data_IF_158722393763
#
_entry.id   IF_158722393763
#
_cell.length_a   1.000
_cell.length_b   1.000
_cell.length_c   1.000
_cell.angle_alpha   90.00
_cell.angle_beta   90.00
_cell.angle_gamma   90.00
#
_symmetry.space_group_name_H-M   'P 1'
#
loop_
_entity.id
_entity.type
_entity.pdbx_description
1 polymer ?
#
# COMPACT_ATOMS: atom_id res chain seq x y z
N UNK A 1 -16.28 42.09 -11.59
CA UNK A 1 -16.37 41.51 -12.92
C UNK A 1 -14.61 41.49 -13.65
N UNK A 2 -14.23 40.72 -13.02
CA UNK A 2 -13.11 40.03 -13.82
C UNK A 2 -12.90 38.66 -14.36
N UNK A 3 -13.44 38.17 -15.45
CA UNK A 3 -13.03 36.97 -16.19
C UNK A 3 -12.81 35.43 -15.25
N UNK A 4 -14.09 34.80 -15.19
CA UNK A 4 -14.52 33.76 -15.45
C UNK A 4 -13.88 33.35 -16.92
N UNK A 5 -12.79 32.86 -16.86
CA UNK A 5 -12.20 32.50 -18.37
C UNK A 5 -11.35 30.64 -18.52
N UNK A 6 -11.99 30.35 -18.81
CA UNK A 6 -11.08 28.26 -18.75
C UNK A 6 -12.78 27.71 -18.97
N UNK A 7 -13.16 27.72 -19.56
CA UNK A 7 -13.98 26.87 -20.30
C UNK A 7 -13.85 25.28 -20.30
N UNK A 8 -13.48 24.29 -19.48
CA UNK A 8 -13.52 23.12 -19.79
C UNK A 8 -14.06 22.13 -18.63
N UNK A 9 -15.40 21.63 -18.94
CA UNK A 9 -15.92 20.96 -17.55
C UNK A 9 -15.27 20.02 -16.37
N UNK A 10 -15.42 20.43 -15.66
CA UNK A 10 -14.41 19.71 -14.58
C UNK A 10 -14.60 18.34 -14.63
N UNK A 11 -13.43 17.63 -14.81
CA UNK A 11 -13.53 15.79 -15.13
C UNK A 11 -14.78 15.69 -13.61
N UNK A 12 -15.65 14.79 -14.11
CA UNK A 12 -16.58 14.04 -12.94
C UNK A 12 -16.03 13.51 -12.16
N UNK A 13 -14.63 13.01 -12.02
CA UNK A 13 -13.63 12.71 -11.31
C UNK A 13 -12.98 13.84 -9.95
N UNK A 14 -12.90 14.70 -10.86
CA UNK A 14 -12.18 16.14 -9.50
C UNK A 14 -13.37 16.84 -8.76
N UNK A 15 -14.79 16.99 -9.57
CA UNK A 15 -16.09 17.55 -9.03
C UNK A 15 -16.16 15.95 -7.50
N UNK A 16 -16.64 14.75 -8.20
CA UNK A 16 -16.79 14.11 -6.92
C UNK A 16 -15.58 14.06 -6.00
N UNK A 17 -14.40 14.20 -6.30
CA UNK A 17 -13.51 14.17 -4.93
C UNK A 17 -13.78 15.05 -3.96
N UNK A 18 -14.08 16.74 -4.83
CA UNK A 18 -14.39 17.43 -3.69
C UNK A 18 -16.27 17.43 -3.09
N UNK A 19 -16.62 16.54 -3.80
CA UNK A 19 -17.97 16.48 -3.09
C UNK A 19 -17.90 14.77 -2.09
N UNK A 20 -16.53 14.88 -2.06
CA UNK A 20 -15.98 13.94 -1.23
C UNK A 20 -17.39 12.40 -1.44
N UNK A 21 -16.69 12.13 -2.58
CA UNK A 21 -18.03 11.16 -3.23
C UNK A 21 -16.70 9.97 -3.70
N UNK A 22 -15.68 9.55 -2.89
CA UNK A 22 -14.49 8.31 -3.50
C UNK A 22 -14.76 7.31 -4.04
N UNK A 23 -16.19 6.63 -2.99
CA UNK A 23 -16.36 5.25 -3.70
C UNK A 23 -16.98 5.22 -5.03
N UNK A 24 -17.42 6.49 -5.80
CA UNK A 24 -18.32 6.71 -6.88
C UNK A 24 -17.12 6.71 -7.91
N UNK A 25 -16.26 7.71 -7.37
CA UNK A 25 -14.58 7.90 -8.54
C UNK A 25 -14.09 6.71 -8.27
N UNK A 26 -14.24 5.73 -7.57
CA UNK A 26 -13.73 4.24 -7.39
C UNK A 26 -14.54 3.06 -8.50
N UNK A 27 -15.66 3.35 -8.21
CA UNK A 27 -16.65 2.78 -9.33
C UNK A 27 -16.62 3.11 -10.95
N UNK A 28 -16.09 4.41 -10.98
CA UNK A 28 -15.93 5.28 -12.25
C UNK A 28 -14.66 4.79 -13.04
N UNK A 29 -13.97 4.75 -12.49
CA UNK A 29 -12.63 4.52 -12.99
C UNK A 29 -12.21 2.63 -13.49
N UNK A 30 -12.53 2.20 -12.72
CA UNK A 30 -13.40 0.73 -13.07
C UNK A 30 -13.59 0.54 -14.40
N UNK A 31 -14.71 1.51 -15.02
CA UNK A 31 -15.66 1.15 -15.94
C UNK A 31 -15.22 2.24 -17.24
N UNK A 32 -14.30 2.93 -16.63
CA UNK A 32 -13.67 4.10 -17.63
C UNK A 32 -12.77 4.66 -17.92
N UNK A 33 -11.52 4.24 -18.67
CA UNK A 33 -9.93 4.49 -18.58
C UNK A 33 -9.43 6.07 -18.68
N UNK A 34 -10.15 7.22 -19.40
CA UNK A 34 -10.71 8.53 -19.29
C UNK A 34 -10.65 8.82 -18.19
N UNK A 35 -11.78 8.10 -16.67
CA UNK A 35 -11.78 9.16 -15.59
C UNK A 35 -10.21 8.31 -14.75
N UNK A 36 -9.91 7.02 -14.69
CA UNK A 36 -8.88 6.83 -14.68
C UNK A 36 -7.69 7.27 -15.06
N UNK A 37 -7.14 7.93 -15.97
CA UNK A 37 -6.51 9.27 -16.39
C UNK A 37 -6.63 10.37 -15.48
N UNK A 38 -7.95 10.70 -15.21
CA UNK A 38 -8.16 11.80 -14.66
C UNK A 38 -8.06 11.73 -12.79
N UNK A 39 -8.28 10.37 -12.42
CA UNK A 39 -7.99 10.42 -11.28
C UNK A 39 -6.41 10.19 -11.11
N UNK A 40 -5.21 9.22 -12.21
CA UNK A 40 -4.31 9.78 -12.00
C UNK A 40 -3.31 10.89 -12.05
N UNK A 41 -4.20 12.06 -12.62
CA UNK A 41 -3.96 13.15 -12.72
C UNK A 41 -4.20 14.20 -11.11
N UNK A 42 -5.33 13.54 -10.79
CA UNK A 42 -5.67 14.13 -9.47
C UNK A 42 -5.04 14.23 -8.25
N UNK A 43 -3.79 12.65 -8.23
CA UNK A 43 -2.88 12.63 -7.30
C UNK A 43 -1.65 14.07 -7.28
N UNK A 44 -1.75 14.72 -8.16
CA UNK A 44 -0.78 15.90 -8.19
C UNK A 44 -1.68 17.18 -8.58
N UNK A 45 -3.22 17.57 -8.07
CA UNK A 45 -3.88 18.71 -8.25
C UNK A 45 -3.65 19.69 -7.53
N UNK A 46 -3.56 20.90 -7.80
CA UNK A 46 -3.67 22.17 -7.24
C UNK A 46 -3.98 22.51 -5.72
N UNK A 47 -5.24 21.77 -5.59
CA UNK A 47 -6.00 21.12 -3.76
C UNK A 47 -5.30 19.99 -3.16
N UNK A 48 -4.85 20.11 -2.21
CA UNK A 48 -4.30 19.21 -1.16
C UNK A 48 -5.76 18.48 -1.20
N UNK A 49 -6.78 18.91 -1.03
CA UNK A 49 -7.90 18.04 -0.53
C UNK A 49 -8.37 17.03 -1.56
N UNK A 50 -8.11 17.48 -3.17
CA UNK A 50 -8.28 16.64 -4.08
C UNK A 50 -7.38 15.62 -4.60
N UNK A 51 -6.03 15.92 -3.73
CA UNK A 51 -5.03 14.75 -3.64
C UNK A 51 -5.10 13.84 -2.82
N UNK A 52 -5.71 14.01 -1.57
CA UNK A 52 -5.78 13.44 -0.28
C UNK A 52 -6.92 12.39 -1.23
N UNK A 53 -7.49 12.82 -0.88
CA UNK A 53 -8.82 12.11 -1.76
C UNK A 53 -8.97 11.42 -2.87
N UNK A 54 -8.11 11.59 -3.67
CA UNK A 54 -7.81 10.94 -5.09
C UNK A 54 -6.89 9.66 -4.35
N UNK A 55 -6.04 9.89 -3.58
CA UNK A 55 -5.06 8.95 -3.10
C UNK A 55 -6.22 7.72 -2.00
N UNK A 56 -7.41 8.62 -1.52
CA UNK A 56 -8.33 7.67 -0.71
C UNK A 56 -9.16 6.49 -2.11
N UNK A 57 -9.56 7.63 -3.00
CA UNK A 57 -9.94 6.73 -4.13
C UNK A 57 -9.64 5.19 -4.74
N UNK A 58 -8.44 6.07 -4.81
CA UNK A 58 -7.48 4.65 -5.45
C UNK A 58 -7.60 3.34 -4.35
N UNK A 59 -7.91 3.41 -3.51
CA UNK A 59 -8.42 2.25 -2.66
C UNK A 59 -9.55 1.75 -2.93
N UNK A 60 -10.99 2.57 -3.23
CA UNK A 60 -12.04 2.07 -3.49
C UNK A 60 -11.71 1.48 -5.01
N UNK A 61 -11.11 2.31 -6.12
CA UNK A 61 -10.88 1.59 -7.75
C UNK A 61 -9.83 0.34 -7.48
N UNK A 62 -9.36 0.09 -6.11
CA UNK A 62 -8.90 -1.16 -5.78
C UNK A 62 -8.36 -1.64 -7.25
N UNK A 63 -7.72 -0.92 -7.95
CA UNK A 63 -6.31 -1.50 -9.18
C UNK A 63 -5.15 -0.90 -8.99
N UNK A 64 -4.10 -2.03 -8.34
CA UNK A 64 -2.92 -1.49 -8.25
C UNK A 64 -2.26 -1.44 -9.41
N UNK A 65 -2.43 -1.41 -10.86
CA UNK A 65 -1.53 -0.60 -11.28
C UNK A 65 -1.25 1.00 -11.03
N UNK A 66 -1.84 1.63 -10.45
CA UNK A 66 -1.92 2.75 -9.74
C UNK A 66 -0.90 3.11 -9.06
N UNK A 67 -0.20 1.75 -8.00
CA UNK A 67 0.69 1.88 -7.00
C UNK A 67 1.96 2.80 -7.47
N UNK A 68 2.50 2.60 -8.59
CA UNK A 68 3.59 3.47 -9.09
C UNK A 68 3.55 5.14 -9.39
N UNK A 69 2.21 5.43 -9.38
CA UNK A 69 1.60 7.11 -9.18
C UNK A 69 1.27 7.21 -8.10
N UNK A 70 0.84 6.44 -6.91
CA UNK A 70 0.90 6.72 -5.73
C UNK A 70 1.81 7.37 -4.87
N UNK A 71 2.91 6.84 -5.41
CA UNK A 71 4.00 6.58 -4.72
C UNK A 71 4.64 8.10 -4.35
N UNK A 72 4.59 8.64 -5.92
CA UNK A 72 5.29 10.21 -5.51
C UNK A 72 4.69 10.84 -4.68
N UNK A 73 2.99 10.35 -4.26
CA UNK A 73 2.76 11.71 -3.12
C UNK A 73 2.99 11.30 -1.91
N UNK A 74 4.18 9.68 -1.74
CA UNK A 74 4.64 9.92 -0.37
C UNK A 74 5.58 11.33 -0.41
N UNK A 75 5.86 12.10 -0.99
CA UNK A 75 6.95 12.98 -1.03
C UNK A 75 6.48 14.22 -1.29
N UNK A 76 4.74 14.63 -0.86
CA UNK A 76 3.63 15.30 -0.55
C UNK A 76 4.20 16.81 0.16
N UNK A 77 4.18 17.92 0.03
CA UNK A 77 4.15 18.94 1.17
C UNK A 77 3.12 18.88 2.45
N UNK A 78 2.09 18.24 1.91
CA UNK A 78 1.08 18.24 2.47
C UNK A 78 1.02 16.79 3.44
N UNK A 79 1.43 17.14 4.91
CA UNK A 79 1.29 15.53 6.27
C UNK A 79 0.17 14.70 5.04
N UNK A 80 -1.04 15.50 5.26
CA UNK A 80 -2.35 14.40 4.77
C UNK A 80 -2.68 13.56 3.75
N UNK A 81 -1.74 14.69 2.45
CA UNK A 81 -2.14 13.74 1.24
C UNK A 81 -0.81 12.38 1.20
N UNK A 82 0.40 12.97 2.42
CA UNK A 82 1.75 11.62 2.53
C UNK A 82 0.70 10.72 3.10
N UNK A 83 0.27 10.78 3.73
CA UNK A 83 -0.53 9.75 5.27
C UNK A 83 -1.76 8.84 3.97
N UNK A 84 -1.73 9.72 3.18
CA UNK A 84 -3.10 9.12 2.55
C UNK A 84 -2.53 8.22 1.44
N UNK A 85 -1.19 8.40 1.25
CA UNK A 85 -0.82 8.03 0.13
C UNK A 85 -0.22 6.61 0.76
N UNK A 86 0.99 6.78 1.91
CA UNK A 86 0.92 5.50 2.71
C UNK A 86 0.06 4.98 2.98
N UNK A 87 -1.23 5.01 3.31
CA UNK A 87 -2.32 4.27 3.46
C UNK A 87 -2.49 3.45 2.10
N UNK A 88 -2.79 4.19 1.38
CA UNK A 88 -2.87 3.32 0.05
C UNK A 88 -1.68 2.54 -0.43
N UNK A 89 -0.97 2.84 -0.09
CA UNK A 89 0.65 1.85 -0.71
C UNK A 89 0.39 0.47 0.54
N UNK A 90 0.20 1.11 1.53
CA UNK A 90 -0.03 -0.35 2.71
C UNK A 90 -1.08 -1.18 2.52
N UNK A 91 -2.51 -0.49 1.92
CA UNK A 91 -3.15 -1.11 1.17
C UNK A 91 -3.09 -2.55 0.06
N UNK A 92 -2.18 -2.19 -0.93
CA UNK A 92 -1.73 -2.57 -2.07
C UNK A 92 -0.87 -3.79 -1.68
N UNK A 93 0.10 -3.45 -0.75
CA UNK A 93 1.08 -3.98 -0.19
C UNK A 93 1.39 -4.46 -1.89
N UNK A 94 2.49 -3.93 -2.34
CA UNK A 94 3.36 -4.26 -3.70
C UNK A 94 4.68 -4.21 -3.36
N UNK A 95 5.40 -4.93 -3.76
CA UNK A 95 6.94 -5.72 -3.47
C UNK A 95 7.59 -3.79 -4.24
N UNK A 96 6.83 -3.40 -5.58
CA UNK A 96 7.60 -2.43 -5.87
C UNK A 96 7.73 -1.28 -4.73
N UNK A 97 6.96 -1.21 -3.77
CA UNK A 97 6.95 0.12 -2.91
C UNK A 97 7.73 0.23 -1.98
N UNK A 98 8.49 -1.27 -1.77
CA UNK A 98 9.48 -1.64 -0.89
C UNK A 98 10.51 -0.54 -0.44
N UNK A 99 11.23 0.13 -1.20
CA UNK A 99 12.01 1.26 -1.51
C UNK A 99 11.42 1.99 -1.31
N UNK A 100 10.41 2.87 -1.41
CA UNK A 100 9.61 3.91 -1.53
C UNK A 100 9.34 4.04 0.21
N UNK A 101 8.64 2.94 0.38
CA UNK A 101 7.53 2.83 2.31
C UNK A 101 9.05 2.73 3.49
N UNK A 102 10.02 2.17 2.35
CA UNK A 102 11.52 2.34 3.68
C UNK A 102 11.82 3.67 3.80
N UNK A 103 12.46 4.19 2.49
CA UNK A 103 12.76 5.69 2.74
C UNK A 103 11.01 6.60 3.40
N UNK A 104 10.06 6.26 3.44
CA UNK A 104 8.88 7.12 4.39
C UNK A 104 9.22 6.58 5.47
N UNK A 105 9.80 5.48 6.23
CA UNK A 105 9.83 5.03 7.48
C UNK A 105 11.01 6.77 8.53
N UNK A 106 11.57 7.78 7.68
CA UNK A 106 12.37 8.63 8.09
C UNK A 106 11.18 10.28 8.41
N UNK A 107 10.01 9.76 7.69
CA UNK A 107 9.42 10.59 7.54
C UNK A 107 8.98 11.54 8.69
N UNK A 108 8.79 13.00 8.77
CA UNK A 108 8.49 13.80 9.91
C UNK A 108 6.91 13.31 10.43
N UNK A 109 6.49 12.74 10.40
CA UNK A 109 4.85 12.57 10.60
C UNK A 109 4.68 10.89 10.87
N UNK A 110 4.25 11.38 11.94
CA UNK A 110 4.01 9.78 12.44
C UNK A 110 2.89 8.37 12.03
N UNK A 111 2.44 8.93 11.38
CA UNK A 111 0.83 8.17 10.64
C UNK A 111 1.66 7.59 9.40
N UNK A 112 2.28 8.80 8.83
CA UNK A 112 3.28 8.28 7.45
C UNK A 112 4.17 6.99 7.36
N UNK A 113 4.81 7.25 8.95
CA UNK A 113 5.60 6.23 9.23
C UNK A 113 4.81 4.92 9.14
N UNK A 114 3.98 5.26 10.18
CA UNK A 114 3.05 3.89 10.50
C UNK A 114 1.95 3.09 9.56
N UNK A 115 1.93 3.62 8.24
CA UNK A 115 0.94 3.32 7.13
C UNK A 115 2.26 2.57 6.30
N UNK A 116 3.09 2.78 6.47
CA UNK A 116 4.63 2.61 5.67
C UNK A 116 5.10 1.59 6.08
N UNK A 117 5.11 1.53 7.50
CA UNK A 117 5.23 0.15 8.67
C UNK A 117 4.39 -0.86 8.20
N UNK A 118 3.25 -0.60 8.10
CA UNK A 118 2.21 -1.41 8.44
C UNK A 118 2.29 -2.56 6.96
N UNK A 119 2.47 -1.91 5.92
CA UNK A 119 2.71 -2.51 4.63
C UNK A 119 3.70 -2.94 4.45
N UNK A 120 4.87 -2.47 4.77
CA UNK A 120 6.22 -3.37 4.72
C UNK A 120 5.94 -4.62 5.85
N UNK A 121 5.37 -4.57 6.98
CA UNK A 121 5.00 -5.45 7.74
C UNK A 121 4.37 -6.45 7.02
N UNK A 122 3.14 -6.50 6.45
CA UNK A 122 2.75 -7.39 5.44
C UNK A 122 3.75 -7.68 4.30
N UNK A 123 4.43 -7.19 3.32
CA UNK A 123 5.27 -7.74 2.80
C UNK A 123 6.71 -8.44 3.50
N UNK A 124 7.17 -8.20 4.50
CA UNK A 124 8.65 -8.12 4.83
C UNK A 124 8.93 -8.83 6.24
N UNK A 125 7.11 -9.27 6.86
CA UNK A 125 7.29 -9.61 8.30
C UNK A 125 7.29 -8.98 9.58
N UNK A 126 6.22 -8.23 9.59
CA UNK A 126 6.43 -7.45 10.75
C UNK A 126 6.84 -5.75 10.98
N UNK A 127 6.84 -5.13 12.65
CA UNK A 127 6.88 -3.60 12.25
C UNK A 127 8.50 -3.66 12.31
N UNK A 128 9.00 -3.68 11.09
CA UNK A 128 10.78 -3.45 10.63
C UNK A 128 10.90 -2.60 11.57
N UNK A 129 10.54 -0.91 10.82
CA UNK A 129 10.63 0.08 11.47
C UNK A 129 10.14 0.58 12.94
N UNK A 130 10.03 -0.48 13.90
CA UNK A 130 10.32 -0.36 15.18
C UNK A 130 11.45 -1.04 15.69
N UNK A 131 12.61 -1.19 15.13
CA UNK A 131 13.89 -2.19 15.33
C UNK A 131 14.78 -1.79 14.52
N UNK A 132 14.52 -1.50 13.30
CA UNK A 132 15.19 -0.73 12.39
C UNK A 132 15.94 0.97 12.81
N UNK A 133 17.27 1.12 12.63
CA UNK A 133 18.11 2.24 12.52
C UNK A 133 18.03 3.78 11.50
N UNK A 134 18.24 4.26 11.01
CA UNK A 134 18.01 5.09 10.01
C UNK A 134 19.74 4.31 9.02
N UNK A 135 20.33 4.51 9.46
CA UNK A 135 21.11 3.87 9.46
C UNK A 135 21.18 2.46 8.66
N UNK A 136 20.47 1.56 9.27
CA UNK A 136 19.69 0.26 8.82
C UNK A 136 18.83 0.18 7.50
N UNK A 137 17.86 1.29 7.68
CA UNK A 137 17.32 1.76 5.90
C UNK A 137 18.15 1.87 5.24
N UNK A 138 19.39 2.65 5.33
CA UNK A 138 20.16 3.38 4.40
C UNK A 138 20.70 1.89 3.84
N UNK A 139 21.44 1.00 4.61
CA UNK A 139 21.67 -0.32 4.19
C UNK A 139 21.05 -1.07 3.45
N UNK A 140 19.73 -1.06 4.01
CA UNK A 140 19.32 -2.35 3.24
C UNK A 140 18.70 -1.32 1.74
N UNK A 141 17.99 -0.52 1.23
CA UNK A 141 17.85 0.40 0.50
C UNK A 141 19.32 0.14 -0.46
N UNK A 142 20.75 0.66 -0.08
CA UNK A 142 21.66 0.53 -1.08
C UNK A 142 22.13 -1.34 -1.37
N UNK A 143 21.34 -1.77 -0.99
CA UNK A 143 21.63 -3.56 -1.00
C UNK A 143 22.99 -3.95 -0.41
N UNK A 144 23.37 -3.03 1.13
CA UNK A 144 24.34 -3.73 1.89
C UNK A 144 25.61 -3.36 1.69
N UNK A 145 25.94 -2.09 1.12
CA UNK A 145 26.75 -1.45 0.48
C UNK A 145 28.42 -1.83 1.57
N UNK A 146 29.17 -2.37 0.72
CA UNK A 146 30.53 -2.87 1.60
C UNK A 146 30.21 -3.61 2.41
N UNK A 147 29.16 -4.69 3.16
CA UNK A 147 28.89 -5.77 3.84
C UNK A 147 28.81 -7.14 3.31
N UNK A 148 30.07 -8.06 3.62
CA UNK A 148 30.13 -9.23 3.37
C UNK A 148 28.28 -10.20 3.74
N UNK A 149 28.45 -11.14 3.36
CA UNK A 149 26.76 -12.24 3.30
C UNK A 149 26.81 -12.23 5.03
N UNK A 150 27.71 -12.51 5.96
CA UNK A 150 27.92 -12.61 7.30
C UNK A 150 27.52 -11.98 7.96
N UNK A 151 28.35 -10.31 7.53
CA UNK A 151 27.50 -9.40 8.11
C UNK A 151 26.03 -8.95 7.89
N UNK A 152 25.61 -9.06 6.61
CA UNK A 152 24.12 -8.89 6.56
C UNK A 152 23.21 -9.77 7.15
N UNK A 153 23.36 -11.39 6.98
CA UNK A 153 23.06 -12.10 8.07
C UNK A 153 23.04 -11.58 9.42
N UNK A 154 24.00 -10.89 10.32
CA UNK A 154 23.82 -10.87 11.14
C UNK A 154 22.97 -9.85 11.48
N UNK A 155 23.10 -8.66 10.71
CA UNK A 155 22.22 -7.07 10.32
C UNK A 155 20.52 -7.86 10.31
N UNK A 156 20.63 -8.55 9.57
CA UNK A 156 18.60 -9.45 9.63
C UNK A 156 18.52 -9.98 10.44
N UNK A 157 19.29 -10.87 11.21
CA UNK A 157 19.36 -11.49 12.65
C UNK A 157 18.53 -10.76 13.50
N UNK A 158 19.76 -9.45 13.33
CA UNK A 158 19.66 -8.49 14.66
C UNK A 158 18.37 -7.65 14.44
N UNK A 159 17.75 -7.45 14.04
CA UNK A 159 16.39 -6.62 12.98
C UNK A 159 15.04 -7.44 13.40
N UNK A 160 15.30 -8.97 13.65
CA UNK A 160 14.46 -10.16 13.82
C UNK A 160 13.69 -10.53 11.94
N UNK A 161 14.65 -10.28 11.10
CA UNK A 161 13.90 -10.23 9.97
C UNK A 161 13.77 -11.70 9.75
N UNK A 162 12.27 -12.50 9.69
CA UNK A 162 12.74 -13.96 9.34
C UNK A 162 12.81 -14.42 7.99
N UNK A 163 14.07 -15.56 8.13
CA UNK A 163 14.42 -16.05 7.16
C UNK A 163 13.73 -15.95 5.65
N UNK A 164 12.15 -16.29 5.52
CA UNK A 164 11.68 -16.60 4.41
C UNK A 164 11.56 -15.18 3.57
N UNK A 165 11.21 -13.96 4.56
CA UNK A 165 11.07 -12.48 4.54
C UNK A 165 12.84 -11.64 3.68
N UNK A 166 13.79 -12.60 4.07
CA UNK A 166 15.14 -12.40 3.77
C UNK A 166 15.10 -12.75 2.20
N UNK A 167 14.85 -13.79 1.99
CA UNK A 167 15.49 -14.88 1.05
C UNK A 167 13.72 -13.80 0.13
N UNK A 168 12.86 -13.67 -0.07
CA UNK A 168 12.09 -12.73 -0.97
C UNK A 168 12.58 -11.54 -0.85
N UNK A 169 12.96 -10.71 -0.31
CA UNK A 169 13.49 -8.94 0.06
C UNK A 169 14.86 -9.36 -1.17
N UNK A 170 15.66 -10.55 -1.21
CA UNK A 170 17.01 -11.10 -1.51
C UNK A 170 16.45 -10.75 -3.24
N UNK A 171 15.73 -11.98 -3.60
CA UNK A 171 15.12 -12.08 -4.73
C UNK A 171 13.98 -10.64 -5.42
N UNK A 172 13.58 -9.59 -5.08
CA UNK A 172 12.83 -8.48 -5.35
C UNK A 172 14.34 -7.49 -5.65
N UNK A 173 15.12 -7.49 -4.46
CA UNK A 173 16.66 -6.52 -5.46
C UNK A 173 17.10 -7.47 -5.88
N UNK A 174 17.31 -8.63 -6.53
CA UNK A 174 17.99 -8.88 -7.61
C UNK A 174 17.01 -8.78 -9.22
N UNK A 175 15.97 -8.05 -9.09
CA UNK A 175 14.80 -7.49 -9.75
C UNK A 175 14.42 -6.10 -10.19
N UNK A 176 15.42 -5.58 -9.12
CA UNK A 176 15.30 -3.96 -9.03
C UNK A 176 14.04 -3.59 -8.45
N UNK A 177 13.16 -4.48 -7.83
CA UNK A 177 11.74 -4.73 -7.35
C UNK A 177 10.93 -4.67 -8.56
N UNK A 178 11.40 -4.90 -9.72
CA UNK A 178 10.18 -4.85 -11.10
C UNK A 178 9.30 -5.57 -11.04
N UNK A 179 8.69 -6.13 -10.20
CA UNK A 179 8.06 -7.75 -10.18
C UNK A 179 6.41 -7.02 -10.81
N UNK A 180 6.06 -8.20 -11.33
CA UNK A 180 4.59 -8.15 -11.68
C UNK A 180 3.56 -8.39 -10.66
N UNK A 181 2.81 -7.20 -10.51
CA UNK A 181 1.84 -7.10 -9.76
C UNK A 181 0.56 -7.85 -9.70
N UNK A 182 0.64 -9.19 -8.52
CA UNK A 182 -0.09 -9.95 -8.46
C UNK A 182 -1.52 -8.84 -8.21
N UNK A 183 -2.51 -8.95 -8.81
CA UNK A 183 -3.51 -8.64 -8.38
C UNK A 183 -5.16 -9.32 -7.93
N UNK A 184 -4.26 -10.76 -8.13
CA UNK A 184 -5.34 -12.18 -7.68
C UNK A 184 -5.35 -11.89 -6.00
N UNK A 185 -4.31 -12.19 -5.39
CA UNK A 185 -4.60 -11.84 -3.70
C UNK A 185 -5.38 -10.26 -3.41
N UNK A 186 -4.91 -9.52 -3.73
CA UNK A 186 -5.75 -8.30 -3.96
C UNK A 186 -7.32 -8.44 -3.99
N UNK A 187 -7.28 -9.26 -4.89
CA UNK A 187 -9.09 -9.24 -5.49
C UNK A 187 -9.64 -10.32 -4.50
N UNK A 188 -9.05 -11.21 -4.10
CA UNK A 188 -9.37 -12.55 -3.12
C UNK A 188 -9.42 -11.98 -1.55
N UNK A 189 -8.92 -10.94 -1.10
CA UNK A 189 -8.59 -9.99 -0.13
C UNK A 189 -10.16 -9.09 0.43
N UNK A 190 -10.10 -8.79 -0.98
CA UNK A 190 -11.69 -7.29 -1.12
C UNK A 190 -12.70 -8.44 -1.49
N UNK A 191 -12.91 -9.68 -2.36
CA UNK A 191 -13.96 -10.99 -2.07
C UNK A 191 -13.99 -11.62 -1.05
N UNK A 192 -13.22 -12.01 0.01
CA UNK A 192 -12.79 -13.18 0.48
C UNK A 192 -13.70 -12.91 1.75
N UNK A 193 -14.58 -13.13 2.20
CA UNK A 193 -14.88 -12.91 3.36
C UNK A 193 -16.24 -11.91 3.79
N UNK A 194 -17.37 -11.62 3.13
CA UNK A 194 -18.53 -10.50 3.29
C UNK A 194 -18.38 -10.59 5.19
N UNK A 195 -18.06 -9.35 5.84
CA UNK A 195 -18.70 -8.65 7.23
C UNK A 195 -19.89 -9.82 7.02
N UNK A 196 -19.82 -10.74 8.47
CA UNK A 196 -20.74 -11.34 8.76
C UNK A 196 -21.43 -10.39 9.78
N UNK A 197 -22.35 -9.29 9.68
CA UNK A 197 -22.91 -8.69 10.86
C UNK A 197 -24.22 -8.96 11.06
N UNK A 198 -24.10 -10.11 11.52
CA UNK A 198 -24.92 -10.75 12.31
C UNK A 198 -24.77 -11.95 13.50
N UNK A 199 -25.26 -11.76 14.33
CA UNK A 199 -24.69 -12.30 15.78
C UNK A 199 -24.84 -14.01 16.00
N UNK A 200 -24.88 -14.97 14.60
CA UNK A 200 -24.56 -15.97 14.69
C UNK A 200 -23.45 -16.46 14.82
N UNK A 201 -23.16 -17.35 16.45
CA UNK A 201 -22.00 -17.42 16.44
C UNK A 201 -21.45 -18.78 15.99
N UNK A 202 -20.21 -18.73 15.74
CA UNK A 202 -19.78 -19.95 15.58
C UNK A 202 -19.93 -21.23 16.33
N UNK A 203 -20.71 -22.23 15.85
CA UNK A 203 -21.32 -23.34 16.59
C UNK A 203 -19.36 -24.59 16.16
N UNK A 204 -19.19 -24.65 17.54
CA UNK A 204 -17.70 -25.34 17.53
C UNK A 204 -17.25 -26.07 17.25
N UNK A 205 -16.26 -26.37 16.09
CA UNK A 205 -16.09 -27.69 14.93
C UNK A 205 -15.28 -28.37 16.21
N UNK A 206 -16.14 -29.73 15.94
CA UNK A 206 -16.30 -30.87 16.81
C UNK A 206 -14.78 -31.29 16.42
N UNK A 207 -14.05 -31.56 16.81
CA UNK A 207 -12.80 -32.30 16.62
C UNK A 207 -13.17 -34.08 16.34
N UNK A 208 -13.32 -34.65 14.79
CA UNK A 208 -13.14 -35.53 14.64
C UNK A 208 -11.94 -36.38 15.05
N UNK A 209 -12.29 -37.39 15.68
CA UNK A 209 -10.84 -38.74 15.44
C UNK A 209 -12.17 -39.81 15.82
N UNK A 210 -11.38 -40.98 15.42
CA UNK A 210 -11.78 -42.08 14.59
C UNK A 210 -12.65 -43.00 14.61
N UNK A 211 -12.90 -43.58 13.47
CA UNK A 211 -13.27 -44.56 13.73
C UNK A 211 -12.76 -45.59 14.61
N UNK A 212 -13.56 -46.75 15.41
CA UNK A 212 -13.16 -48.24 16.06
C UNK A 212 -14.23 -48.87 15.43
N UNK A 213 -14.38 -49.97 14.33
CA UNK A 213 -14.96 -51.15 14.33
C UNK A 213 -14.69 -51.62 15.63
N UNK A 214 -16.10 -52.38 16.19
CA UNK A 214 -15.78 -53.71 16.03
C UNK A 214 -17.42 -54.23 16.88
N UNK A 215 -17.90 -55.44 16.22
CA UNK A 215 -19.45 -56.14 16.75
C UNK A 215 -20.41 -55.92 15.32
#
# INVERSE_FOLDING_TARGET
MAALRGGVGLPETRKLLLEYETEEVGRLVKKNSKEKKALVKAFSDSSDIVRERALIASVDAADPTLVTDITKALGDDVADVRIAAAQALAFYSQPVTVPNMLESLKDENTWVRSHCAAGLSKLLNGPTWARISEDDVDKILNGFPEMTEEEVDVLLKRIKMKPDAIDRLRAWQTEDFEIEVDVSSLVDELEGRPILLSEEALEPITKGTPSTSDE
#
